data_IF_478250644892
#
_entry.id   IF_478250644892
#
_cell.length_a   1.000
_cell.length_b   1.000
_cell.length_c   1.000
_cell.angle_alpha   90.00
_cell.angle_beta   90.00
_cell.angle_gamma   90.00
#
_symmetry.space_group_name_H-M   'P 1'
#
loop_
_entity.id
_entity.type
_entity.pdbx_description
1 polymer ?
#
# COMPACT_ATOMS: atom_id res chain seq x y z
N UNK A 1 -19.61 -12.70 1.31
CA UNK A 1 -18.32 -12.74 2.44
C UNK A 1 -16.96 -12.47 1.90
N UNK A 2 -16.79 -11.44 2.25
CA UNK A 2 -15.05 -11.16 1.63
C UNK A 2 -13.87 -12.25 2.70
N UNK A 3 -13.63 -13.01 1.76
CA UNK A 3 -12.92 -14.02 2.23
C UNK A 3 -11.49 -13.46 2.07
N UNK A 4 -10.56 -13.58 3.28
CA UNK A 4 -8.96 -13.05 2.59
C UNK A 4 -8.26 -13.87 2.77
N UNK A 5 -8.00 -14.05 1.85
CA UNK A 5 -7.02 -15.22 0.57
C UNK A 5 -5.61 -15.30 0.88
N UNK A 6 -4.98 -14.04 1.24
CA UNK A 6 -3.52 -13.75 1.49
C UNK A 6 -3.31 -12.44 2.31
N UNK A 7 -2.02 -12.47 3.09
CA UNK A 7 -1.67 -11.54 3.79
C UNK A 7 0.05 -11.85 3.82
N UNK A 8 0.59 -10.39 3.44
CA UNK A 8 1.87 -10.56 3.32
C UNK A 8 2.14 -9.15 3.73
N UNK A 9 4.02 -9.17 4.39
CA UNK A 9 4.37 -7.76 4.56
C UNK A 9 5.74 -7.75 3.90
N UNK A 10 6.09 -6.47 3.51
CA UNK A 10 7.61 -5.79 2.61
C UNK A 10 7.66 -4.87 3.45
N UNK A 11 8.77 -4.41 2.71
CA UNK A 11 9.61 -3.34 3.09
C UNK A 11 9.51 -2.43 1.07
N UNK A 12 9.60 -0.97 1.76
CA UNK A 12 9.50 -0.18 0.54
C UNK A 12 9.91 1.14 1.21
N UNK A 13 9.77 1.64 0.08
CA UNK A 13 10.01 3.14 -0.02
C UNK A 13 8.67 4.16 -0.18
N UNK A 14 8.56 5.03 0.55
CA UNK A 14 7.19 6.08 0.34
C UNK A 14 7.97 7.13 -0.22
N UNK A 15 7.78 7.38 -1.86
CA UNK A 15 8.30 8.45 -2.91
C UNK A 15 7.07 9.69 -2.58
N UNK A 16 7.53 10.81 -1.78
CA UNK A 16 6.77 12.16 -2.22
C UNK A 16 7.73 13.46 -2.33
N UNK A 17 6.99 14.12 -3.59
CA UNK A 17 7.93 14.97 -4.06
C UNK A 17 9.75 15.16 -4.49
N UNK A 18 10.03 13.65 -4.78
CA UNK A 18 11.24 13.28 -5.08
C UNK A 18 12.13 13.06 -3.51
N UNK A 19 11.39 12.76 -2.56
CA UNK A 19 11.76 12.17 -1.31
C UNK A 19 11.49 11.19 -1.28
N UNK A 20 12.30 9.69 -1.24
CA UNK A 20 11.88 8.99 -0.46
C UNK A 20 12.47 8.59 1.25
N UNK A 21 11.55 7.72 1.76
CA UNK A 21 11.53 7.13 3.41
C UNK A 21 11.62 5.75 3.26
N UNK A 22 12.46 5.17 3.73
CA UNK A 22 12.08 3.85 4.52
C UNK A 22 10.96 3.27 5.16
N UNK A 23 9.73 2.56 4.60
CA UNK A 23 8.48 1.96 5.38
C UNK A 23 7.82 0.95 5.30
N UNK A 24 7.54 0.11 5.97
CA UNK A 24 7.08 -1.08 6.20
C UNK A 24 5.67 -1.23 5.64
N UNK A 25 5.18 -2.03 4.74
CA UNK A 25 3.66 -2.23 4.44
C UNK A 25 3.24 -3.29 4.33
N UNK A 26 1.98 -3.81 4.63
CA UNK A 26 1.45 -4.81 4.65
C UNK A 26 0.60 -5.29 2.97
N UNK A 27 0.24 -5.98 2.95
CA UNK A 27 -0.15 -6.74 1.76
C UNK A 27 -1.35 -7.29 1.88
N UNK A 28 -3.17 -7.17 1.96
CA UNK A 28 -4.25 -8.12 2.04
C UNK A 28 -4.74 -8.51 0.70
N UNK A 29 -4.77 -9.45 0.43
CA UNK A 29 -5.65 -10.25 -0.76
C UNK A 29 -6.65 -10.39 -0.11
N UNK A 30 -7.66 -9.68 -0.90
CA UNK A 30 -9.42 -10.33 -0.29
C UNK A 30 -10.24 -11.14 -2.15
N UNK A 31 -10.22 -11.59 -1.73
CA UNK A 31 -11.30 -12.54 -3.08
C UNK A 31 -12.87 -11.80 -2.56
N UNK A 32 -13.13 -11.82 -3.51
CA UNK A 32 -14.38 -11.90 -3.80
C UNK A 32 -15.41 -13.14 -4.13
N UNK A 33 -16.41 -13.10 -4.17
CA UNK A 33 -16.91 -14.41 -4.61
C UNK A 33 -17.15 -14.68 -6.15
N UNK A 34 -17.21 -13.27 -6.87
CA UNK A 34 -16.95 -12.96 -8.60
C UNK A 34 -15.83 -12.94 -9.17
N UNK A 35 -15.14 -14.34 -8.79
CA UNK A 35 -13.63 -14.39 -8.85
C UNK A 35 -12.26 -12.91 -8.75
N UNK A 36 -13.08 -12.44 -8.32
CA UNK A 36 -11.90 -10.51 -8.39
C UNK A 36 -11.41 -10.77 -7.51
N UNK A 37 -9.88 -10.48 -7.69
CA UNK A 37 -8.92 -10.57 -6.26
C UNK A 37 -8.65 -9.34 -6.20
N UNK A 38 -8.86 -8.22 -4.79
CA UNK A 38 -8.86 -7.20 -4.45
C UNK A 38 -7.31 -6.76 -3.93
N UNK A 39 -6.36 -6.54 -4.39
CA UNK A 39 -4.86 -6.04 -3.67
C UNK A 39 -5.03 -5.19 -2.60
N UNK A 40 -5.37 -5.29 -1.19
CA UNK A 40 -4.98 -3.65 -0.14
C UNK A 40 -4.02 -4.07 0.00
N UNK A 41 -2.87 -2.51 0.12
CA UNK A 41 -2.24 -2.15 0.74
C UNK A 41 -1.92 -1.32 1.76
N UNK A 42 -1.61 -1.86 3.10
CA UNK A 42 -1.63 -0.57 4.28
C UNK A 42 0.07 -0.31 4.42
N UNK A 43 -0.02 0.61 4.78
CA UNK A 43 1.44 1.15 5.00
C UNK A 43 1.35 2.30 6.34
N UNK A 44 2.46 2.63 7.27
CA UNK A 44 2.74 3.40 8.15
C UNK A 44 3.47 4.41 7.92
N UNK A 45 3.03 5.52 7.72
CA UNK A 45 4.81 6.65 7.17
C UNK A 45 4.18 7.54 8.76
N UNK A 46 5.21 8.07 9.33
CA UNK A 46 5.18 9.02 9.96
C UNK A 46 4.64 10.76 9.32
N UNK A 47 3.54 11.01 10.11
CA UNK A 47 2.67 12.18 9.84
C UNK A 47 3.77 13.58 9.75
N UNK A 48 4.77 13.65 10.28
CA UNK A 48 5.49 14.79 10.34
C UNK A 48 6.56 14.68 8.80
N UNK A 49 6.81 13.66 8.77
CA UNK A 49 7.91 13.41 7.38
C UNK A 49 6.96 13.85 6.18
N UNK A 50 5.28 13.35 6.00
CA UNK A 50 4.54 13.09 5.15
C UNK A 50 4.00 14.72 4.90
N UNK A 51 3.80 15.78 6.02
CA UNK A 51 3.41 16.83 6.06
C UNK A 51 5.19 17.83 5.83
N UNK A 52 6.16 17.32 6.36
CA UNK A 52 6.89 17.97 6.06
C UNK A 52 7.67 17.62 4.40
N UNK A 53 6.99 16.45 3.71
CA UNK A 53 7.12 16.18 1.75
C UNK A 53 5.92 16.86 1.73
N UNK A 54 5.23 18.06 2.01
CA UNK A 54 3.97 18.44 1.61
C UNK A 54 2.77 17.49 1.08
N UNK A 55 2.67 16.14 1.59
CA UNK A 55 1.70 15.36 0.97
C UNK A 55 0.43 15.73 1.31
N UNK A 56 -0.19 15.68 -0.14
CA UNK A 56 -1.46 16.18 -0.08
C UNK A 56 -2.71 15.42 -0.13
N UNK A 57 -2.55 13.93 0.26
CA UNK A 57 -3.68 12.92 0.05
C UNK A 57 -2.91 11.63 -0.62
N UNK A 58 -1.76 11.78 -1.59
CA UNK A 58 -1.64 10.98 -2.51
C UNK A 58 -0.25 11.11 -2.87
N UNK A 59 0.69 9.14 -2.35
CA UNK A 59 2.02 9.10 -2.63
C UNK A 59 2.07 7.64 -3.41
N UNK A 60 3.38 7.94 -3.68
CA UNK A 60 3.72 6.51 -4.35
C UNK A 60 4.80 5.75 -3.40
N UNK A 61 4.34 4.97 -3.30
CA UNK A 61 5.22 3.21 -2.77
C UNK A 61 5.86 2.52 -3.28
N UNK A 62 6.86 2.50 -4.01
CA UNK A 62 8.22 1.80 -4.58
C UNK A 62 8.24 0.63 -3.58
N UNK A 63 8.06 -0.76 -3.81
CA UNK A 63 8.14 -1.65 -3.38
C UNK A 63 9.72 -2.31 -3.23
N UNK A 64 10.34 -3.13 -2.71
CA UNK A 64 11.85 -3.97 -3.37
C UNK A 64 12.06 -4.03 -4.22
N UNK A 65 10.75 -4.56 -4.70
CA UNK A 65 10.84 -5.11 -6.05
C UNK A 65 11.03 -4.34 -7.72
N UNK A 66 10.62 -2.79 -7.55
CA UNK A 66 10.99 -1.86 -8.02
C UNK A 66 9.41 -1.75 -8.63
N UNK A 67 8.37 -2.30 -8.36
CA UNK A 67 7.07 -1.93 -8.30
C UNK A 67 6.46 -0.76 -7.70
N UNK A 68 6.05 0.63 -8.39
CA UNK A 68 5.36 1.78 -7.73
C UNK A 68 4.03 1.65 -7.58
N UNK A 69 3.64 1.68 -6.47
CA UNK A 69 1.94 1.72 -6.17
C UNK A 69 1.43 3.09 -5.56
N UNK A 70 0.17 3.92 -6.34
CA UNK A 70 -0.38 4.95 -5.67
C UNK A 70 -1.01 4.38 -4.34
N UNK A 71 -0.28 5.07 -3.18
CA UNK A 71 -1.20 4.93 -1.87
C UNK A 71 -1.57 6.41 -1.42
N UNK A 72 -2.87 6.25 -1.11
CA UNK A 72 -3.58 7.73 -0.77
C UNK A 72 -3.84 7.78 0.05
N UNK A 73 -4.74 8.39 0.79
CA UNK A 73 -5.12 8.47 2.50
C UNK A 73 -6.82 8.38 1.98
N UNK A 74 -7.70 7.83 2.36
CA UNK A 74 -9.17 7.66 2.66
C UNK A 74 -9.60 8.62 3.95
N UNK A 75 -9.97 9.60 4.03
CA UNK A 75 -9.75 10.69 5.14
C UNK A 75 -9.12 11.39 4.90
N UNK A 76 -9.17 12.59 5.07
CA UNK A 76 -7.72 14.15 5.24
C UNK A 76 -6.54 13.79 6.05
N UNK A 77 -5.84 14.04 6.20
CA UNK A 77 -4.67 14.25 7.42
C UNK A 77 -4.48 15.18 7.73
N UNK A 78 -5.12 15.04 9.73
CA UNK A 78 -5.46 15.70 10.28
C UNK A 78 -3.74 16.59 11.24
N UNK A 79 -4.21 17.35 11.49
CA UNK A 79 -2.74 17.58 12.96
C UNK A 79 -3.17 17.13 14.31
N UNK A 80 -4.42 16.90 13.97
CA UNK A 80 -5.12 15.59 15.49
C UNK A 80 -4.45 14.12 15.30
N UNK A 81 -4.33 13.61 14.03
CA UNK A 81 -3.97 12.10 13.81
C UNK A 81 -2.92 11.99 14.78
N UNK A 82 -2.59 10.49 14.67
CA UNK A 82 -1.34 9.86 14.94
C UNK A 82 -0.26 9.96 14.68
N UNK A 83 1.03 10.42 15.16
CA UNK A 83 2.21 10.63 15.12
C UNK A 83 2.77 9.62 13.73
N UNK A 84 1.77 8.44 13.60
CA UNK A 84 2.49 7.46 12.41
C UNK A 84 0.35 7.86 11.80
N UNK A 85 0.57 7.66 10.10
CA UNK A 85 -0.44 7.66 9.72
C UNK A 85 -0.49 6.36 8.35
N UNK A 86 -1.58 6.32 8.61
CA UNK A 86 -1.53 4.69 7.85
C UNK A 86 -2.59 5.52 6.44
N UNK A 87 -1.45 4.83 5.44
CA UNK A 87 -2.18 5.27 3.74
C UNK A 87 -2.39 3.99 3.04
N UNK A 88 -3.27 3.92 2.33
CA UNK A 88 -3.82 2.74 1.77
C UNK A 88 -3.91 3.02 0.17
N UNK A 89 -3.42 1.93 -0.44
CA UNK A 89 -3.03 1.37 -2.08
C UNK A 89 -4.15 0.35 -2.47
N UNK A 90 -4.65 0.55 -3.41
CA UNK A 90 -5.46 -0.33 -4.17
C UNK A 90 -5.25 -0.70 -5.69
N UNK A 91 -4.39 -1.79 -5.95
CA UNK A 91 -4.27 -2.38 -6.87
C UNK A 91 -5.10 -3.26 -7.63
N UNK A 92 -6.17 -2.97 -8.21
CA UNK A 92 -6.59 -3.54 -8.51
C UNK A 92 -6.47 -3.71 -10.54
N UNK A 93 -5.22 -3.76 -10.32
CA UNK A 93 -4.31 -3.96 -11.71
C UNK A 93 -4.69 -5.40 -12.69
N UNK A 94 -4.70 -6.44 -11.12
CA UNK A 94 -4.00 -7.48 -11.52
C UNK A 94 -5.71 -8.42 -11.25
N UNK A 95 -5.83 -8.74 -12.77
CA UNK A 95 -7.53 -9.57 -12.57
C UNK A 95 -7.12 -10.96 -12.78
N UNK A 96 -6.04 -11.66 -12.23
CA UNK A 96 -5.63 -13.21 -12.53
C UNK A 96 -4.52 -13.28 -11.46
N UNK A 97 -5.05 -14.51 -10.46
CA UNK A 97 -4.53 -14.96 -9.73
C UNK A 97 -2.57 -15.28 -9.21
N UNK A 98 -2.52 -15.77 -11.04
CA UNK A 98 -1.32 -16.33 -11.43
C UNK A 98 -0.39 -14.66 -11.24
N UNK A 99 -1.11 -13.60 -11.76
CA UNK A 99 -0.29 -12.81 -12.12
C UNK A 99 -0.11 -11.45 -10.68
N UNK A 100 -1.33 -11.45 -10.00
CA UNK A 100 -0.66 -11.79 -8.45
C UNK A 100 0.39 -12.24 -7.51
N UNK A 101 0.41 -13.35 -7.81
CA UNK A 101 1.59 -14.12 -7.23
C UNK A 101 3.06 -13.99 -8.03
N UNK A 102 3.30 -13.82 -9.24
CA UNK A 102 4.08 -12.99 -9.86
C UNK A 102 4.85 -11.42 -9.51
N UNK A 103 3.69 -10.94 -9.67
CA UNK A 103 4.02 -9.37 -8.80
C UNK A 103 4.19 -9.26 -7.57
N UNK A 104 3.73 -10.20 -6.61
CA UNK A 104 3.93 -10.26 -5.17
C UNK A 104 3.97 -11.33 -4.29
N UNK A 105 5.72 -11.86 -4.72
CA UNK A 105 6.28 -13.02 -4.39
C UNK A 105 6.87 -13.25 -3.09
N UNK A 106 6.14 -11.93 -2.16
CA UNK A 106 6.52 -11.60 -0.57
C UNK A 106 4.87 -12.21 -0.45
N UNK A 107 4.02 -12.62 -1.13
CA UNK A 107 2.73 -13.51 -0.98
C UNK A 107 2.77 -14.70 -0.73
N UNK A 108 3.70 -15.68 -1.59
CA UNK A 108 3.88 -17.00 -1.00
C UNK A 108 4.16 -17.72 -0.22
N UNK A 109 3.77 -18.19 0.38
CA UNK A 109 3.93 -19.41 1.60
C UNK A 109 3.52 -20.53 1.60
#
# INVERSE_FOLDING_TARGET
MLTFAAEGNGQGKLEINGNSQPVSYELVVAREDDDRQQVRIRLNAPRDWLLKQGFNGDAILVRGNGSRIAVRREGGLDVDDAVSVTLEGYDDTHGDAGDVSEAYPELKH
#
